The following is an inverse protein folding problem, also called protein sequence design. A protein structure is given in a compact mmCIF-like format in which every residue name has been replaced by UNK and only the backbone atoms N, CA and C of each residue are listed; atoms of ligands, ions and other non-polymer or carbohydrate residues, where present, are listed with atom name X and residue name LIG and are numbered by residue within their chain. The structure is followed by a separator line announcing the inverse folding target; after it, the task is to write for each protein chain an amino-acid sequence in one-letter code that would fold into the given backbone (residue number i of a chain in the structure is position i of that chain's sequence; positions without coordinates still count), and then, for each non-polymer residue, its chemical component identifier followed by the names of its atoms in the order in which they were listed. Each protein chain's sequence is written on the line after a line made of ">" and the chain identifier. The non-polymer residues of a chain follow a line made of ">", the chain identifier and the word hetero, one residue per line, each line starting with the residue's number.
data_IF_693142986086
#
_entry.id   IF_693142986086
#
_cell.length_a   1.000
_cell.length_b   1.000
_cell.length_c   1.000
_cell.angle_alpha   90.00
_cell.angle_beta   90.00
_cell.angle_gamma   90.00
#
_symmetry.space_group_name_H-M   'P 1'
#
loop_
_entity.id
_entity.type
_entity.pdbx_description
1 polymer ?
#
# COMPACT_ATOMS: atom_id res chain seq x y z
N UNK A 1 7.22 -5.35 -27.02
CA UNK A 1 6.76 -6.41 -26.08
C UNK A 1 6.65 -5.27 -25.06
N UNK A 2 5.37 -4.54 -24.62
CA UNK A 2 5.91 -3.76 -23.28
C UNK A 2 5.57 -4.77 -22.27
N UNK A 3 6.28 -4.74 -21.50
CA UNK A 3 6.59 -5.02 -20.07
C UNK A 3 5.76 -4.19 -18.82
N UNK A 4 4.67 -4.87 -18.15
CA UNK A 4 3.84 -3.72 -17.13
C UNK A 4 3.95 -4.84 -16.26
N UNK A 5 4.15 -4.63 -14.94
CA UNK A 5 4.25 -5.10 -13.50
C UNK A 5 3.00 -4.32 -13.23
N UNK A 6 2.29 -4.51 -12.51
CA UNK A 6 0.89 -4.03 -11.59
C UNK A 6 0.70 -4.67 -10.45
N UNK A 7 0.63 -3.97 -9.06
CA UNK A 7 0.70 -3.68 -8.02
C UNK A 7 -0.13 -3.55 -7.46
N UNK A 8 -1.42 -4.36 -7.02
CA UNK A 8 -2.09 -3.73 -6.35
C UNK A 8 -1.99 -3.28 -4.21
N UNK A 9 -2.71 -1.90 -4.48
CA UNK A 9 -2.58 -0.68 -3.62
C UNK A 9 -3.03 -1.65 -2.08
N UNK A 10 -4.65 -2.19 -2.39
CA UNK A 10 -5.14 -2.37 -1.37
C UNK A 10 -5.68 -4.43 -1.87
N UNK A 11 -6.25 -5.07 -1.17
CA UNK A 11 -6.40 -6.62 -0.93
C UNK A 11 -7.72 -6.30 -1.63
N UNK A 12 -8.05 -5.74 -2.80
CA UNK A 12 -9.23 -5.63 -3.47
C UNK A 12 -9.28 -6.60 -5.10
N UNK A 13 -9.90 -7.88 -5.72
CA UNK A 13 -9.18 -8.57 -7.05
C UNK A 13 -10.13 -7.46 -7.87
N UNK A 14 -11.07 -6.84 -7.61
CA UNK A 14 -11.91 -6.47 -8.70
C UNK A 14 -11.46 -4.80 -8.86
N UNK A 15 -11.05 -3.87 -7.73
CA UNK A 15 -10.65 -2.21 -8.31
C UNK A 15 -9.55 -2.96 -8.51
N UNK A 16 -8.36 -3.74 -7.44
CA UNK A 16 -7.26 -3.62 -8.12
C UNK A 16 -6.32 -4.39 -8.80
N UNK A 17 -7.25 -5.22 -9.89
CA UNK A 17 -6.61 -5.79 -10.78
C UNK A 17 -7.27 -6.28 -12.21
N UNK A 18 -8.43 -6.46 -12.21
CA UNK A 18 -9.62 -6.53 -13.06
C UNK A 18 -9.91 -5.57 -13.61
N UNK A 19 -10.64 -4.40 -12.74
CA UNK A 19 -11.24 -3.29 -13.78
C UNK A 19 -9.60 -2.45 -14.38
N UNK A 20 -8.50 -2.07 -13.77
CA UNK A 20 -7.47 -1.20 -14.27
C UNK A 20 -7.10 -2.12 -15.74
N UNK A 21 -7.12 -3.60 -15.97
CA UNK A 21 -6.06 -4.03 -16.64
C UNK A 21 -7.09 -4.19 -17.68
N UNK A 22 -8.04 -4.68 -17.66
CA UNK A 22 -9.42 -4.44 -18.45
C UNK A 22 -10.38 -4.16 -19.03
N UNK A 23 -10.85 -3.02 -18.64
CA UNK A 23 -11.62 -2.48 -18.24
C UNK A 23 -11.36 -1.26 -19.83
N UNK A 24 -12.33 -1.23 -20.58
CA UNK A 24 -11.62 0.40 -21.73
C UNK A 24 -11.52 1.89 -20.92
N UNK A 25 -12.28 2.12 -20.07
CA UNK A 25 -12.09 2.76 -19.31
C UNK A 25 -10.71 3.52 -18.47
N UNK A 26 -10.06 2.09 -18.66
CA UNK A 26 -8.61 2.58 -18.46
C UNK A 26 -7.29 2.42 -19.66
N UNK A 27 -7.74 2.62 -20.31
CA UNK A 27 -6.84 2.61 -21.71
C UNK A 27 -5.73 3.19 -22.01
N UNK A 28 -4.86 2.73 -21.84
CA UNK A 28 -3.44 3.42 -22.21
C UNK A 28 -2.53 3.26 -21.30
N UNK A 29 -2.17 4.39 -20.34
CA UNK A 29 -1.21 4.22 -19.70
C UNK A 29 -1.84 4.35 -17.89
N UNK A 30 -3.20 4.47 -18.03
CA UNK A 30 -4.10 4.40 -17.32
C UNK A 30 -3.98 2.92 -16.74
N UNK A 31 -3.78 2.28 -16.96
CA UNK A 31 -3.73 0.74 -17.00
C UNK A 31 -3.86 -0.92 -17.78
N UNK A 32 -4.98 -0.39 -18.52
CA UNK A 32 -5.20 -1.66 -20.05
C UNK A 32 -4.70 -1.14 -21.15
N UNK A 33 -3.25 -1.41 -21.46
CA UNK A 33 -1.90 -1.51 -21.56
C UNK A 33 -2.51 -2.50 -23.08
N UNK A 34 -3.14 -3.14 -22.91
CA UNK A 34 -3.82 -4.27 -24.43
C UNK A 34 -4.76 -3.64 -24.96
N UNK A 35 -5.52 -2.12 -24.90
CA UNK A 35 -6.87 -1.74 -25.20
C UNK A 35 -7.83 -3.06 -25.00
N UNK A 36 -8.07 -3.36 -23.94
CA UNK A 36 -9.30 -4.55 -23.97
C UNK A 36 -10.82 -4.06 -23.77
N UNK A 37 -11.36 -4.10 -24.93
CA UNK A 37 -12.33 -3.53 -25.45
C UNK A 37 -13.87 -4.94 -25.39
N UNK A 38 -14.09 -5.58 -24.26
CA UNK A 38 -15.17 -6.70 -24.60
C UNK A 38 -16.21 -6.03 -23.68
N UNK A 39 -17.76 -6.11 -24.52
CA UNK A 39 -19.03 -5.52 -23.74
C UNK A 39 -19.34 -6.07 -22.71
N UNK A 40 -19.57 -7.31 -22.87
CA UNK A 40 -19.44 -8.77 -21.65
C UNK A 40 -18.83 -8.18 -20.50
N UNK A 41 -17.48 -7.62 -20.47
CA UNK A 41 -16.80 -7.47 -19.48
C UNK A 41 -17.23 -6.07 -18.35
N UNK A 42 -17.64 -4.95 -19.31
CA UNK A 42 -18.32 -3.98 -19.00
C UNK A 42 -19.29 -4.13 -18.50
N UNK A 43 -20.16 -5.08 -18.83
CA UNK A 43 -21.41 -5.17 -18.36
C UNK A 43 -21.16 -5.45 -17.19
N UNK A 44 -20.60 -6.57 -16.65
CA UNK A 44 -20.31 -7.26 -15.65
C UNK A 44 -19.24 -6.10 -14.66
N UNK A 45 -18.36 -5.27 -15.00
CA UNK A 45 -17.87 -4.08 -13.96
C UNK A 45 -18.73 -3.21 -13.58
N UNK A 46 -20.20 -2.62 -14.51
CA UNK A 46 -21.09 -2.12 -13.79
C UNK A 46 -21.71 -2.66 -12.24
N UNK A 47 -21.40 -4.04 -12.01
CA UNK A 47 -22.11 -4.24 -10.70
C UNK A 47 -20.79 -5.47 -9.97
N UNK A 48 -20.05 -5.83 -10.43
CA UNK A 48 -19.15 -6.58 -9.69
C UNK A 48 -18.38 -6.01 -8.34
N UNK A 49 -18.14 -4.75 -8.47
CA UNK A 49 -17.56 -3.95 -7.46
C UNK A 49 -18.49 -3.34 -6.38
N UNK A 50 -19.67 -3.46 -6.34
CA UNK A 50 -20.60 -3.63 -5.77
C UNK A 50 -21.47 -4.67 -4.98
N UNK A 51 -21.30 -5.83 -5.37
CA UNK A 51 -21.78 -6.78 -4.68
C UNK A 51 -21.47 -7.08 -3.28
N UNK A 52 -21.54 -7.22 -2.59
CA UNK A 52 -21.55 -7.58 -1.03
C UNK A 52 -21.60 -8.81 -0.86
N UNK A 53 -22.12 -9.68 -1.38
CA UNK A 53 -22.00 -11.34 -1.29
C UNK A 53 -20.70 -11.95 -2.04
N UNK A 54 -20.07 -12.25 -1.01
CA UNK A 54 -18.49 -12.77 -1.17
C UNK A 54 -18.55 -14.06 -2.33
N UNK A 55 -18.99 -14.71 -2.07
CA UNK A 55 -19.73 -16.04 -2.98
C UNK A 55 -20.14 -15.75 -4.30
N UNK A 56 -21.06 -15.29 -4.33
CA UNK A 56 -21.20 -14.64 -5.99
C UNK A 56 -20.47 -13.31 -6.50
N UNK A 57 -19.91 -12.55 -5.54
CA UNK A 57 -18.39 -12.00 -6.45
C UNK A 57 -17.23 -12.58 -6.91
N UNK A 58 -17.27 -13.87 -5.94
CA UNK A 58 -16.41 -14.72 -6.28
C UNK A 58 -16.72 -15.10 -7.87
N UNK A 59 -17.62 -15.57 -7.87
CA UNK A 59 -18.59 -16.92 -9.05
C UNK A 59 -17.74 -16.05 -10.20
N UNK A 60 -18.49 -14.41 -10.49
CA UNK A 60 -18.34 -13.40 -11.26
C UNK A 60 -17.16 -13.29 -11.41
N UNK A 61 -16.24 -12.90 -10.73
CA UNK A 61 -14.81 -12.80 -10.76
C UNK A 61 -14.26 -14.06 -11.65
N UNK A 62 -14.38 -15.08 -10.97
CA UNK A 62 -13.78 -16.25 -11.65
C UNK A 62 -14.41 -16.12 -13.37
N UNK A 63 -15.27 -16.09 -13.65
CA UNK A 63 -16.38 -15.64 -14.94
C UNK A 63 -15.17 -14.75 -15.39
N UNK A 64 -15.25 -13.66 -15.39
CA UNK A 64 -14.47 -12.18 -15.97
C UNK A 64 -12.84 -13.39 -16.25
N UNK A 65 -12.20 -13.39 -15.74
CA UNK A 65 -10.81 -14.21 -15.94
C UNK A 65 -11.01 -15.29 -16.78
N UNK A 66 -12.09 -15.86 -16.57
CA UNK A 66 -12.15 -17.45 -17.72
C UNK A 66 -11.93 -16.39 -19.29
N UNK A 67 -12.87 -15.27 -19.28
CA UNK A 67 -13.18 -14.67 -20.31
C UNK A 67 -11.55 -14.05 -20.55
N UNK A 68 -11.47 -13.55 -19.89
CA UNK A 68 -9.40 -12.79 -20.00
C UNK A 68 -8.87 -13.69 -20.39
N UNK A 69 -8.78 -15.09 -19.84
CA UNK A 69 -8.13 -16.35 -20.65
C UNK A 69 -8.44 -16.63 -21.88
N UNK A 70 -9.21 -16.59 -22.37
CA UNK A 70 -9.79 -16.80 -23.70
C UNK A 70 -9.54 -16.18 -24.43
N UNK A 71 -9.56 -15.02 -24.23
CA UNK A 71 -9.63 -13.77 -24.72
C UNK A 71 -7.41 -13.56 -25.28
N UNK A 72 -6.89 -13.78 -24.13
CA UNK A 72 -5.70 -14.04 -24.14
C UNK A 72 -5.01 -12.32 -24.43
N UNK A 73 -5.75 -11.20 -23.55
CA UNK A 73 -4.95 -9.83 -24.51
C UNK A 73 -3.86 -9.68 -23.54
N UNK A 74 -2.84 -10.35 -22.35
CA UNK A 74 -1.61 -10.63 -21.64
C UNK A 74 -1.64 -11.76 -21.65
N UNK A 75 0.26 -11.52 -21.70
CA UNK A 75 0.72 -13.00 -20.96
C UNK A 75 0.90 -13.56 -19.85
N UNK A 76 0.07 -13.65 -18.97
CA UNK A 76 0.38 -13.75 -17.47
C UNK A 76 1.49 -14.23 -16.62
N UNK A 77 2.34 -13.78 -16.33
CA UNK A 77 4.26 -14.56 -15.65
C UNK A 77 3.65 -14.49 -14.47
N UNK A 78 4.75 -15.14 -13.81
CA UNK A 78 4.74 -15.45 -12.16
C UNK A 78 4.64 -14.30 -11.30
N UNK A 79 4.12 -13.95 -10.29
CA UNK A 79 4.38 -13.04 -9.72
C UNK A 79 5.50 -13.23 -9.13
N UNK A 80 6.35 -12.05 -8.92
CA UNK A 80 7.63 -12.36 -8.38
C UNK A 80 7.64 -12.37 -6.36
N UNK A 81 8.63 -12.89 -6.18
CA UNK A 81 8.56 -13.47 -4.65
C UNK A 81 9.69 -11.70 -4.31
N UNK A 82 9.35 -11.20 -3.11
CA UNK A 82 10.39 -10.19 -2.54
C UNK A 82 11.19 -11.15 -1.22
N UNK A 83 11.83 -10.47 -1.29
CA UNK A 83 13.21 -10.66 -0.43
C UNK A 83 13.85 -10.07 0.40
N UNK A 84 14.01 -10.29 1.98
CA UNK A 84 14.22 -8.76 2.25
C UNK A 84 15.49 -9.06 3.15
N UNK A 85 16.53 -8.58 3.49
CA UNK A 85 17.64 -9.15 4.12
C UNK A 85 18.06 -8.12 5.18
N UNK A 86 17.67 -8.73 6.49
CA UNK A 86 17.29 -8.32 7.65
C UNK A 86 18.69 -8.53 8.68
N UNK A 87 19.30 -7.57 9.30
CA UNK A 87 20.88 -8.02 10.17
C UNK A 87 20.10 -8.66 10.92
N UNK A 88 21.04 -9.54 11.77
CA UNK A 88 20.84 -10.78 13.39
C UNK A 88 19.91 -10.23 14.18
N UNK A 89 20.84 -8.30 14.30
CA UNK A 89 20.12 -7.67 15.58
C UNK A 89 18.80 -6.64 15.46
N UNK A 90 18.21 -7.16 14.25
CA UNK A 90 16.81 -6.69 14.29
C UNK A 90 15.96 -7.79 14.26
N UNK A 91 14.82 -7.11 14.79
CA UNK A 91 13.66 -8.13 15.49
C UNK A 91 12.61 -7.39 15.13
N UNK A 92 11.50 -8.11 14.97
CA UNK A 92 10.22 -7.54 14.71
C UNK A 92 9.58 -7.34 13.52
N UNK A 93 10.77 -8.04 12.54
CA UNK A 93 10.35 -7.75 10.86
C UNK A 93 9.55 -8.63 10.41
N UNK A 94 8.21 -7.94 10.41
CA UNK A 94 6.93 -8.35 9.29
C UNK A 94 6.93 -7.85 8.05
N UNK A 95 6.79 -8.67 7.01
CA UNK A 95 6.47 -7.72 5.78
C UNK A 95 5.31 -8.99 5.44
N UNK A 96 4.52 -7.76 4.65
CA UNK A 96 3.26 -8.22 3.70
C UNK A 96 3.44 -7.66 2.15
N UNK A 97 3.04 -8.87 1.43
CA UNK A 97 2.64 -8.43 0.03
C UNK A 97 2.28 -7.05 -0.80
N UNK A 98 1.76 -6.45 0.05
CA UNK A 98 0.62 -5.05 -0.26
C UNK A 98 1.35 -4.03 0.77
N UNK A 99 1.69 -4.63 2.06
CA UNK A 99 2.39 -3.10 2.77
C UNK A 99 3.34 -3.14 2.77
N UNK A 100 4.67 -3.83 2.04
CA UNK A 100 6.01 -3.97 2.08
C UNK A 100 6.59 -4.31 3.75
N UNK A 101 6.83 -3.91 4.84
CA UNK A 101 7.29 -3.73 5.68
C UNK A 101 7.05 -2.90 6.87
N UNK A 102 6.39 -3.18 8.06
CA UNK A 102 6.16 -2.36 9.41
C UNK A 102 6.89 -1.79 10.06
N UNK A 103 7.45 -0.36 9.46
CA UNK A 103 8.32 -0.05 10.76
C UNK A 103 8.04 -0.07 12.14
N UNK A 104 7.04 0.38 12.56
CA UNK A 104 6.76 0.83 13.77
C UNK A 104 7.02 -0.88 15.14
N UNK A 105 6.84 -2.20 14.24
CA UNK A 105 7.49 -3.64 14.86
C UNK A 105 8.77 -4.03 14.82
N UNK A 106 9.63 -3.11 14.38
CA UNK A 106 10.99 -3.48 13.97
C UNK A 106 11.46 -3.01 15.35
N UNK A 107 12.37 -3.60 16.02
CA UNK A 107 13.23 -3.41 17.40
C UNK A 107 14.39 -3.92 17.36
N UNK A 108 15.67 -3.31 18.47
CA UNK A 108 17.24 -3.24 18.00
C UNK A 108 16.77 -4.57 19.01
N UNK A 109 17.92 -5.78 18.75
CA UNK A 109 18.38 -6.27 20.44
C UNK A 109 19.66 -7.27 20.20
N UNK A 110 20.56 -6.50 21.02
CA UNK A 110 21.85 -6.78 21.12
C UNK A 110 21.66 -8.73 21.10
N UNK A 111 22.62 -8.73 20.27
CA UNK A 111 23.42 -10.04 19.92
C UNK A 111 24.95 -10.52 20.15
N UNK A 112 24.91 -11.55 20.70
CA UNK A 112 26.09 -12.11 21.65
C UNK A 112 26.76 -12.70 19.84
N UNK A 113 28.20 -12.37 19.82
CA UNK A 113 28.79 -13.32 19.03
C UNK A 113 29.94 -14.30 19.36
N UNK A 114 29.46 -15.39 19.41
CA UNK A 114 30.66 -16.59 19.46
C UNK A 114 31.95 -16.33 18.36
N UNK A 115 33.01 -15.58 18.21
CA UNK A 115 34.02 -15.87 17.32
C UNK A 115 34.79 -17.20 17.22
N UNK A 116 34.63 -18.43 16.50
CA UNK A 116 35.05 -19.53 16.78
C UNK A 116 36.52 -19.27 15.42
N UNK A 117 37.73 -19.14 15.89
CA UNK A 117 38.52 -18.84 15.54
C UNK A 117 38.58 -20.33 14.94
N UNK A 118 39.25 -20.63 13.52
CA UNK A 118 39.47 -21.99 12.95
C UNK A 118 41.16 -22.38 13.59
N UNK A 119 41.28 -23.43 14.33
CA UNK A 119 42.10 -24.14 15.08
C UNK A 119 43.24 -24.48 13.58
N UNK A 120 44.03 -23.84 13.20
CA UNK A 120 45.35 -24.77 12.97
C UNK A 120 45.89 -25.20 14.10
N UNK A 121 45.98 -26.58 14.09
CA UNK A 121 46.46 -27.57 15.19
C UNK A 121 47.86 -26.83 15.74
N UNK A 122 47.74 -26.31 16.96
CA UNK A 122 49.58 -26.52 17.08
C UNK A 122 49.25 -26.07 18.78
N UNK A 123 50.07 -26.85 19.78
CA UNK A 123 49.79 -27.31 21.27
C UNK A 123 49.94 -25.88 22.30
N UNK A 124 48.79 -25.78 23.36
CA UNK A 124 48.88 -25.17 24.60
C UNK A 124 48.85 -23.81 24.37
N UNK A 125 47.46 -23.59 25.70
CA UNK A 125 47.37 -22.27 26.36
C UNK A 125 46.36 -21.43 26.42
N UNK A 126 45.34 -21.61 27.14
CA UNK A 126 44.83 -20.38 27.68
C UNK A 126 43.32 -19.99 26.83
N UNK A 127 42.12 -20.48 26.98
CA UNK A 127 40.96 -19.76 26.28
C UNK A 127 40.58 -18.56 27.20
N UNK A 128 40.75 -17.84 26.27
CA UNK A 128 40.07 -16.50 27.47
C UNK A 128 38.68 -16.07 26.31
N UNK A 129 37.97 -16.07 26.66
CA UNK A 129 36.41 -16.16 26.60
C UNK A 129 36.35 -14.58 26.43
N UNK A 130 36.50 -14.04 25.37
CA UNK A 130 36.13 -12.51 24.45
C UNK A 130 34.70 -12.60 24.13
N UNK A 131 33.66 -12.08 25.29
CA UNK A 131 32.31 -11.70 24.53
C UNK A 131 32.52 -10.47 24.76
N UNK A 132 32.53 -10.14 23.26
CA UNK A 132 32.05 -8.50 22.74
C UNK A 132 30.96 -8.32 23.10
N UNK A 133 30.22 -7.87 24.12
CA UNK A 133 28.64 -7.24 23.84
C UNK A 133 28.75 -5.78 23.35
N UNK A 134 28.07 -5.53 22.05
CA UNK A 134 27.99 -4.58 21.86
C UNK A 134 26.63 -4.14 21.68
N UNK A 135 26.86 -3.04 22.55
CA UNK A 135 25.81 -2.04 23.06
C UNK A 135 25.60 -0.83 22.08
N UNK A 136 24.75 -1.03 21.03
CA UNK A 136 24.66 0.21 20.33
C UNK A 136 23.88 1.34 21.04
N UNK A 137 24.25 2.64 21.36
CA UNK A 137 23.85 3.50 21.86
C UNK A 137 22.47 3.93 21.51
N UNK A 138 21.49 3.66 22.68
CA UNK A 138 20.23 4.39 22.41
C UNK A 138 19.67 5.56 22.36
N UNK A 139 20.19 6.36 21.34
CA UNK A 139 19.53 7.46 21.18
C UNK A 139 18.28 7.68 21.46
N UNK A 140 18.01 7.98 22.52
CA UNK A 140 16.51 8.18 22.96
C UNK A 140 16.53 9.73 22.19
N UNK A 141 15.82 9.43 20.49
CA UNK A 141 15.43 10.57 20.11
C UNK A 141 13.94 11.08 20.70
N UNK A 142 13.88 12.19 21.50
CA UNK A 142 12.98 12.42 22.03
C UNK A 142 12.72 13.25 20.75
N UNK A 143 11.34 12.41 19.77
CA UNK A 143 10.94 13.52 18.86
C UNK A 143 9.65 14.05 19.97
N UNK A 144 9.85 15.96 19.91
CA UNK A 144 8.63 15.97 20.35
C UNK A 144 8.30 16.87 18.99
N UNK A 145 7.23 15.39 18.79
CA UNK A 145 6.01 16.02 17.41
C UNK A 145 5.34 16.96 18.05
N UNK A 146 5.41 18.40 17.60
CA UNK A 146 4.64 19.37 17.70
C UNK A 146 3.76 18.91 16.45
N UNK A 147 2.65 18.53 17.59
CA UNK A 147 1.04 18.15 16.08
C UNK A 147 0.69 19.60 16.50
N UNK A 148 1.09 20.18 15.76
CA UNK A 148 -0.03 21.12 15.02
C UNK A 148 -1.13 20.96 14.54
N UNK A 149 -1.78 20.25 15.20
CA UNK A 149 -3.14 19.94 15.25
C UNK A 149 -3.88 21.66 14.80
N UNK A 150 -3.54 22.08 13.86
CA UNK A 150 -4.82 23.09 13.21
C UNK A 150 -6.18 22.77 13.78
N UNK A 151 -6.33 23.05 14.92
CA UNK A 151 -7.95 22.91 15.04
C UNK A 151 -8.66 23.81 14.44
N UNK A 152 -9.25 24.02 13.88
CA UNK A 152 -9.96 24.90 13.52
C UNK A 152 -11.08 25.31 14.01
N UNK A 153 -10.51 26.22 14.98
CA UNK A 153 -11.59 27.13 15.78
C UNK A 153 -13.04 27.36 15.58
N UNK A 154 -14.07 26.83 16.40
CA UNK A 154 -15.14 27.07 16.06
C UNK A 154 -15.74 28.47 15.31
N UNK A 155 -14.98 29.44 16.35
CA UNK A 155 -14.96 30.68 15.57
C UNK A 155 -14.36 31.56 14.22
N UNK A 156 -13.70 30.53 13.49
CA UNK A 156 -12.78 30.19 11.84
C UNK A 156 -14.25 29.65 10.89
N UNK A 157 -15.12 28.76 11.90
CA UNK A 157 -15.99 28.01 11.61
C UNK A 157 -17.35 28.87 11.30
N UNK A 158 -17.48 29.56 12.30
CA UNK A 158 -18.93 30.54 12.52
C UNK A 158 -18.17 31.56 11.48
N UNK A 159 -17.08 32.20 11.20
CA UNK A 159 -16.77 33.41 10.51
C UNK A 159 -17.60 32.86 8.70
N UNK A 160 -16.64 31.43 8.24
CA UNK A 160 -16.84 31.00 7.19
C UNK A 160 -18.43 30.77 6.83
N UNK A 161 -19.17 30.22 7.46
CA UNK A 161 -20.79 30.23 7.55
C UNK A 161 -21.42 31.55 7.52
N UNK A 162 -21.14 32.52 7.97
CA UNK A 162 -21.15 33.81 8.18
C UNK A 162 -21.38 34.52 6.17
N UNK A 163 -19.88 34.35 6.25
CA UNK A 163 -19.43 34.75 4.50
C UNK A 163 -20.56 33.99 4.14
N UNK A 164 -20.62 32.67 3.95
CA UNK A 164 -21.68 32.54 2.72
C UNK A 164 -23.14 32.62 2.83
N UNK A 165 -23.24 33.19 4.30
CA UNK A 165 -24.90 33.85 4.30
C UNK A 165 -24.82 34.54 3.76
N UNK A 166 -24.28 35.52 4.18
CA UNK A 166 -23.98 36.82 3.67
C UNK A 166 -23.67 37.09 1.73
N UNK A 167 -23.28 36.09 1.08
CA UNK A 167 -23.24 36.11 -0.24
C UNK A 167 -24.85 35.09 -1.13
N UNK A 168 -25.55 34.62 -0.25
CA UNK A 168 -26.39 34.12 -0.67
C UNK A 168 -27.85 34.99 -0.64
N UNK A 169 -27.64 35.77 0.64
CA UNK A 169 -28.31 36.87 0.66
C UNK A 169 -28.32 37.57 -0.19
N UNK A 170 -27.03 38.19 -0.42
CA UNK A 170 -26.74 39.30 -1.67
C UNK A 170 -26.93 38.22 -2.91
N UNK A 171 -27.35 37.61 -3.36
CA UNK A 171 -27.96 36.71 -4.53
C UNK A 171 -28.95 37.15 -4.79
N UNK A 172 -29.69 36.54 -3.73
CA UNK A 172 -31.04 36.74 -3.31
C UNK A 172 -31.34 38.06 -3.35
N UNK A 173 -31.14 39.27 -2.89
CA UNK A 173 -31.84 40.61 -3.11
C UNK A 173 -31.31 40.95 -4.44
N UNK A 174 -30.14 40.47 -5.17
CA UNK A 174 -29.60 41.22 -6.62
C UNK A 174 -30.34 40.79 -7.50
N UNK A 175 -30.87 39.26 -7.44
CA UNK A 175 -32.18 38.81 -8.02
C UNK A 175 -33.72 39.20 -8.00
N UNK A 176 -33.90 39.54 -6.81
CA UNK A 176 -35.40 40.38 -6.32
C UNK A 176 -35.20 42.20 -7.04
N UNK A 177 -34.12 42.63 -7.22
CA UNK A 177 -33.88 43.66 -7.70
C UNK A 177 -33.66 43.91 -9.19
N UNK A 178 -34.01 42.74 -9.73
CA UNK A 178 -34.05 42.95 -10.99
C UNK A 178 -35.53 41.88 -11.82
N UNK A 179 -36.20 42.48 -11.25
CA UNK A 179 -37.79 42.13 -11.73
C UNK A 179 -38.51 43.38 -11.53
#
# INVERSE_FOLDING_TARGET
>A
MAYAIYSADWPDPVFQQLLPLTDAFFGGISGNWAWVNLTILQNMYNTLPFITNQTQQLQLVAQAYKIIYNYAPYIWMPTPTLYYLVQPYVKGFVAQELAYYFYNMLYYQPITFTLVSPTTSTTTSVSTTSSTTITTPTTTLTTTTTHSSSSITLDVIIAVIVVIIVIIVGIILFLRGRR
#
